data_IF_019018850660
#
_entry.id   IF_019018850660
#
_cell.length_a   1.000
_cell.length_b   1.000
_cell.length_c   1.000
_cell.angle_alpha   90.00
_cell.angle_beta   90.00
_cell.angle_gamma   90.00
#
_symmetry.space_group_name_H-M   'P 1'
#
loop_
_entity.id
_entity.type
_entity.pdbx_description
1 polymer ?
#
# COMPACT_ATOMS: atom_id res chain seq x y z
N UNK A 1 11.62 0.88 -23.90
CA UNK A 1 12.24 2.59 -23.56
C UNK A 1 10.98 3.48 -22.31
N UNK A 2 11.61 3.19 -21.22
CA UNK A 2 10.99 3.73 -20.25
C UNK A 2 10.99 4.99 -19.92
N UNK A 3 9.90 5.95 -20.24
CA UNK A 3 9.71 6.84 -20.16
C UNK A 3 9.63 7.60 -18.97
N UNK A 4 10.43 7.94 -18.14
CA UNK A 4 9.84 8.67 -17.11
C UNK A 4 9.44 10.34 -16.81
N UNK A 5 8.28 10.35 -16.53
CA UNK A 5 7.83 11.45 -15.87
C UNK A 5 7.40 11.25 -14.18
N UNK A 6 8.15 12.79 -13.89
CA UNK A 6 7.80 13.22 -12.41
C UNK A 6 7.47 12.28 -11.06
N UNK A 7 8.59 12.67 -10.37
CA UNK A 7 8.66 12.87 -8.80
C UNK A 7 8.29 12.25 -7.96
N UNK A 8 7.88 10.72 -8.45
CA UNK A 8 8.24 9.40 -7.18
C UNK A 8 8.35 8.30 -8.33
N UNK A 9 8.88 7.44 -7.40
CA UNK A 9 9.36 6.23 -8.26
C UNK A 9 8.06 4.97 -8.11
N UNK A 10 7.16 5.75 -9.30
CA UNK A 10 6.26 4.90 -9.69
C UNK A 10 6.75 3.62 -10.86
N UNK A 11 6.79 2.56 -10.16
CA UNK A 11 6.93 1.05 -11.31
C UNK A 11 6.04 0.16 -11.72
N UNK A 12 5.89 1.51 -13.09
CA UNK A 12 4.86 0.30 -13.73
C UNK A 12 5.28 -0.75 -14.33
N UNK A 13 4.89 -2.24 -13.93
CA UNK A 13 5.18 -3.26 -14.62
C UNK A 13 3.42 -3.69 -15.24
N UNK A 14 3.91 -4.42 -16.66
CA UNK A 14 2.67 -4.85 -17.33
C UNK A 14 2.61 -6.22 -17.45
N UNK A 15 1.28 -6.89 -17.12
CA UNK A 15 1.36 -8.18 -17.25
C UNK A 15 0.11 -8.51 -17.98
N UNK A 16 0.05 -9.34 -18.82
CA UNK A 16 -0.76 -9.85 -19.93
C UNK A 16 -1.45 -8.89 -20.63
N UNK A 17 -1.32 -7.65 -20.42
CA UNK A 17 -1.84 -6.53 -21.29
C UNK A 17 -2.64 -5.64 -20.61
N UNK A 18 -2.52 -6.16 -19.13
CA UNK A 18 -2.84 -5.11 -17.87
C UNK A 18 -1.90 -4.14 -17.23
N UNK A 19 -2.00 -3.05 -17.00
CA UNK A 19 -1.42 -2.15 -16.81
C UNK A 19 -1.40 -1.72 -15.11
N UNK A 20 -0.36 -2.16 -14.18
CA UNK A 20 -0.26 -1.83 -12.39
C UNK A 20 0.86 -0.99 -12.19
N UNK A 21 0.67 0.30 -11.60
CA UNK A 21 1.70 1.08 -10.85
C UNK A 21 1.52 0.52 -9.00
N UNK A 22 2.86 0.72 -9.10
CA UNK A 22 3.42 0.80 -7.88
C UNK A 22 4.19 2.06 -7.37
N UNK A 23 3.39 2.78 -6.42
CA UNK A 23 4.08 3.94 -5.50
C UNK A 23 5.17 3.62 -4.75
N UNK A 24 5.87 4.19 -4.35
CA UNK A 24 7.32 4.05 -3.24
C UNK A 24 7.46 5.29 -2.49
N UNK A 25 7.69 4.86 -1.14
CA UNK A 25 7.84 6.20 -0.78
C UNK A 25 9.94 6.15 -0.59
N UNK A 26 10.38 7.07 -0.05
CA UNK A 26 11.47 7.33 -0.04
C UNK A 26 12.52 6.48 0.01
N UNK A 27 11.76 5.62 1.49
CA UNK A 27 12.70 4.43 1.63
C UNK A 27 12.48 3.17 1.06
N UNK A 28 11.77 3.06 -0.08
CA UNK A 28 11.48 2.12 -0.70
C UNK A 28 9.58 1.18 -0.78
N UNK A 29 9.06 1.64 0.66
CA UNK A 29 7.82 1.33 0.60
C UNK A 29 6.92 0.96 -0.18
N UNK A 30 5.83 0.17 -0.09
CA UNK A 30 4.79 0.38 -1.60
C UNK A 30 4.10 0.98 -0.41
N UNK A 31 3.90 2.53 -1.08
CA UNK A 31 2.58 3.48 -0.64
C UNK A 31 1.31 2.64 -1.12
N UNK A 32 1.67 2.65 -2.26
CA UNK A 32 0.04 2.38 -3.18
C UNK A 32 0.66 1.32 -4.43
N UNK A 33 -0.90 1.03 -4.39
CA UNK A 33 -0.83 0.28 -6.26
C UNK A 33 -2.00 0.58 -6.73
N UNK A 34 -1.86 0.56 -7.98
CA UNK A 34 -2.95 1.06 -9.23
C UNK A 34 -3.50 -0.54 -9.64
N UNK A 35 -4.55 -0.88 -10.09
CA UNK A 35 -4.54 -1.94 -10.72
C UNK A 35 -5.29 -1.03 -11.97
N UNK A 36 -5.38 -2.26 -13.10
CA UNK A 36 -5.48 -1.94 -14.29
C UNK A 36 -7.23 -1.48 -14.87
N UNK A 37 -7.79 -1.59 -13.88
CA UNK A 37 -9.02 -1.04 -13.95
C UNK A 37 -9.14 0.74 -13.27
N UNK A 38 -7.96 1.17 -12.41
CA UNK A 38 -7.68 2.26 -12.18
C UNK A 38 -8.02 2.53 -10.77
N UNK A 39 -8.75 1.10 -9.87
CA UNK A 39 -8.57 1.23 -8.93
C UNK A 39 -7.81 1.65 -8.11
N UNK A 40 -6.96 2.03 -6.69
CA UNK A 40 -6.33 2.33 -6.40
C UNK A 40 -6.17 2.05 -4.51
N UNK A 41 -5.18 0.98 -3.94
CA UNK A 41 -4.86 0.88 -2.83
C UNK A 41 -3.85 1.69 -2.30
N UNK A 42 -3.99 1.68 -0.81
CA UNK A 42 -2.73 2.70 -0.32
C UNK A 42 -2.69 2.24 0.90
N UNK A 43 -0.93 2.43 0.82
CA UNK A 43 -0.55 1.66 2.47
C UNK A 43 0.42 2.79 3.32
N UNK A 44 0.34 2.74 4.91
CA UNK A 44 1.31 3.54 5.88
C UNK A 44 1.80 2.29 6.44
N UNK A 45 2.76 2.83 6.91
CA UNK A 45 4.28 2.04 7.36
C UNK A 45 4.74 2.58 8.63
N UNK A 46 4.93 1.90 9.32
CA UNK A 46 5.63 2.41 10.76
C UNK A 46 7.04 2.84 10.37
N UNK A 47 7.96 3.05 11.02
CA UNK A 47 9.55 3.51 11.48
C UNK A 47 9.86 2.05 11.00
N UNK A 48 9.63 0.48 11.59
CA UNK A 48 9.77 -0.52 11.43
C UNK A 48 9.57 -1.02 9.61
N UNK A 49 8.84 -0.37 9.32
CA UNK A 49 8.78 -1.21 7.59
C UNK A 49 7.03 -1.93 8.42
N UNK A 50 6.32 -1.69 9.06
CA UNK A 50 5.33 -2.36 9.63
C UNK A 50 4.12 -2.17 8.84
N UNK A 51 3.10 -2.97 8.65
CA UNK A 51 1.86 -2.34 7.53
C UNK A 51 0.83 -1.77 8.64
N UNK A 52 0.20 -0.24 8.51
CA UNK A 52 -0.40 -0.48 10.17
C UNK A 52 -1.76 -0.38 9.22
N UNK A 53 -1.78 0.16 8.46
CA UNK A 53 -2.87 0.73 7.60
C UNK A 53 -3.10 -0.13 6.09
N UNK A 54 -4.11 -0.04 5.91
CA UNK A 54 -4.22 -0.42 4.15
C UNK A 54 -5.53 0.15 4.05
N UNK A 55 -5.35 0.84 2.54
CA UNK A 55 -7.49 1.78 2.29
C UNK A 55 -7.42 0.83 0.88
N UNK A 56 -8.83 0.52 0.67
CA UNK A 56 -9.15 -0.11 -0.17
C UNK A 56 -9.69 1.29 -1.46
N UNK A 57 -10.07 0.85 -2.85
CA UNK A 57 -10.62 1.83 -3.59
C UNK A 57 -12.21 2.92 -3.07
N UNK A 58 -12.61 1.82 -2.62
CA UNK A 58 -13.95 2.47 -1.98
C UNK A 58 -13.60 3.44 -0.60
N UNK A 59 -12.27 3.51 0.08
CA UNK A 59 -11.96 4.41 0.80
C UNK A 59 -12.29 3.38 2.18
N UNK A 60 -12.53 2.47 2.24
CA UNK A 60 -12.62 1.58 3.49
C UNK A 60 -10.74 1.38 3.88
N UNK A 61 -10.93 1.44 5.16
CA UNK A 61 -9.70 1.27 5.61
C UNK A 61 -9.61 -0.04 6.81
N UNK A 62 -8.39 -0.77 6.77
CA UNK A 62 -8.04 -1.82 7.82
C UNK A 62 -7.26 -1.04 8.64
N UNK A 63 -6.91 -1.23 9.77
CA UNK A 63 -5.55 -0.98 10.84
C UNK A 63 -5.08 -2.20 11.05
N UNK A 64 -3.56 -2.16 11.40
CA UNK A 64 -3.04 -2.95 12.25
C UNK A 64 -1.97 -2.16 13.73
N UNK A 65 -2.45 -3.28 14.67
CA UNK A 65 -1.72 -2.59 16.08
C UNK A 65 -1.01 -4.02 15.93
N UNK A 66 0.68 -3.44 16.45
CA UNK A 66 1.79 -4.38 16.70
C UNK A 66 2.34 -4.26 17.89
N UNK A 67 2.48 -5.28 18.92
CA UNK A 67 3.19 -5.40 20.31
C UNK A 67 4.45 -4.53 19.92
N UNK A 68 4.74 -3.88 20.57
CA UNK A 68 6.30 -3.10 20.35
C UNK A 68 7.07 -4.04 20.28
N UNK A 69 8.70 -3.26 19.35
CA UNK A 69 9.66 -3.69 18.67
C UNK A 69 9.47 -5.54 18.11
N UNK A 70 8.24 -5.80 17.94
CA UNK A 70 7.88 -7.06 17.39
C UNK A 70 7.39 -7.02 15.83
N UNK A 71 6.82 -7.98 15.89
CA UNK A 71 6.20 -8.57 14.54
C UNK A 71 4.87 -8.81 14.72
N UNK A 72 4.61 -9.08 15.74
CA UNK A 72 3.28 -9.04 16.52
C UNK A 72 1.83 -8.41 16.48
N UNK A 73 1.05 -9.01 15.78
CA UNK A 73 0.08 -8.13 15.53
C UNK A 73 -0.78 -8.31 16.97
N UNK A 74 -1.12 -7.26 17.58
CA UNK A 74 -2.27 -7.77 18.57
C UNK A 74 -3.38 -7.10 18.35
N UNK A 75 -3.96 -6.31 17.32
CA UNK A 75 -5.76 -6.14 16.53
C UNK A 75 -5.54 -5.44 15.50
N UNK A 76 -6.55 -6.04 14.81
CA UNK A 76 -6.62 -5.67 13.42
C UNK A 76 -7.92 -4.72 13.32
N UNK A 77 -8.27 -3.74 12.97
CA UNK A 77 -9.16 -2.68 13.05
C UNK A 77 -9.81 -2.93 11.94
N UNK A 78 -11.10 -3.94 11.37
CA UNK A 78 -11.65 -3.75 10.06
C UNK A 78 -12.89 -2.44 10.00
N UNK A 79 -13.51 -1.79 8.58
CA UNK A 79 -14.34 -1.24 8.38
C UNK A 79 -15.16 -1.48 8.96
N UNK A 80 -16.01 -2.42 9.32
CA UNK A 80 -16.81 -2.87 9.96
C UNK A 80 -17.00 -2.25 11.42
N UNK A 81 -15.85 -2.31 11.86
CA UNK A 81 -15.77 -1.88 13.57
C UNK A 81 -15.51 -3.30 14.22
N UNK A 82 -15.11 -4.54 13.34
CA UNK A 82 -14.89 -5.48 14.25
C UNK A 82 -13.25 -5.58 14.48
N UNK A 83 -12.58 -6.10 15.35
CA UNK A 83 -11.77 -6.47 15.99
C UNK A 83 -10.93 -7.89 16.10
#
# INVERSE_FOLDING_TARGET
MMTRHSNAPALTCYYSGDHYAIELDDTGHMTGLTLPDGDQLAFEYDEFARLLKETDPLGRSIHYQYHHLTTLVTQVDYPDGST
#
